data_IF_197551414683
#
_entry.id   IF_197551414683
#
_cell.length_a   1.000
_cell.length_b   1.000
_cell.length_c   1.000
_cell.angle_alpha   90.00
_cell.angle_beta   90.00
_cell.angle_gamma   90.00
#
_symmetry.space_group_name_H-M   'P 1'
#
loop_
_entity.id
_entity.type
_entity.pdbx_description
1 polymer ?
#
# COMPACT_ATOMS: atom_id res chain seq x y z
N UNK A 1 1.98 21.47 1.52
CA UNK A 1 2.92 20.48 2.06
C UNK A 1 3.94 20.06 1.06
N UNK A 2 4.73 20.15 1.88
CA UNK A 2 6.57 19.64 1.33
C UNK A 2 6.42 18.12 1.11
N UNK A 3 6.50 18.07 0.03
CA UNK A 3 6.47 16.16 -0.62
C UNK A 3 8.34 15.65 0.01
N UNK A 4 8.39 14.78 0.71
CA UNK A 4 9.66 14.31 1.20
C UNK A 4 10.14 13.78 0.11
N UNK A 5 11.73 13.07 -0.01
CA UNK A 5 12.06 12.01 -0.82
C UNK A 5 11.53 10.77 -0.53
N UNK A 6 11.37 10.23 -1.32
CA UNK A 6 10.68 8.94 -0.85
C UNK A 6 11.44 7.84 -0.18
N UNK A 7 11.46 7.27 0.63
CA UNK A 7 12.40 6.35 1.61
C UNK A 7 13.21 5.24 0.70
N UNK A 8 14.80 4.87 1.42
CA UNK A 8 15.16 4.00 0.29
C UNK A 8 15.33 3.01 1.04
N UNK A 9 15.69 1.62 0.39
CA UNK A 9 16.52 0.66 1.17
C UNK A 9 16.72 0.79 2.25
N UNK A 10 16.99 0.54 3.59
CA UNK A 10 17.76 0.34 4.98
C UNK A 10 17.29 1.67 5.66
N UNK A 11 16.23 2.56 5.07
CA UNK A 11 15.81 3.89 5.85
C UNK A 11 14.14 3.04 6.40
N UNK A 12 14.22 3.81 7.48
CA UNK A 12 13.04 3.76 8.56
C UNK A 12 11.60 4.55 7.78
N UNK A 13 10.58 3.51 7.34
CA UNK A 13 9.46 3.80 6.80
C UNK A 13 8.83 4.94 7.00
N UNK A 14 8.36 5.95 7.54
CA UNK A 14 7.14 6.82 7.82
C UNK A 14 6.22 6.57 8.63
N UNK A 15 5.61 6.34 9.62
CA UNK A 15 4.56 6.16 10.08
C UNK A 15 3.64 6.96 10.03
N UNK A 16 2.23 6.23 10.12
CA UNK A 16 0.73 6.92 9.80
C UNK A 16 -0.04 5.98 10.59
N UNK A 17 -1.21 6.82 10.61
CA UNK A 17 -2.48 6.52 10.79
C UNK A 17 -3.45 7.15 10.08
N UNK A 18 -4.22 5.98 9.65
CA UNK A 18 -5.29 6.02 8.39
C UNK A 18 -6.42 5.03 8.91
N UNK A 19 -7.86 5.93 7.95
CA UNK A 19 -9.00 5.13 8.18
C UNK A 19 -9.11 4.13 7.31
N UNK A 20 -9.58 2.85 7.31
CA UNK A 20 -9.78 2.22 6.40
C UNK A 20 -11.20 1.88 5.74
N UNK A 21 -11.64 1.74 4.51
CA UNK A 21 -13.11 1.32 4.14
C UNK A 21 -14.09 1.14 5.25
N UNK A 22 -13.92 0.54 6.43
CA UNK A 22 -14.73 0.74 7.62
C UNK A 22 -14.88 1.98 8.84
N UNK A 23 -13.58 2.67 8.36
CA UNK A 23 -13.61 3.65 9.27
C UNK A 23 -12.78 3.52 10.48
N UNK A 24 -12.24 2.04 10.60
CA UNK A 24 -10.96 1.66 11.56
C UNK A 24 -9.80 2.58 11.26
N UNK A 25 -9.45 2.69 12.49
CA UNK A 25 -7.59 3.35 12.26
C UNK A 25 -6.97 2.48 11.89
N UNK A 26 -6.11 2.35 11.24
CA UNK A 26 -4.63 1.51 10.49
C UNK A 26 -3.29 2.17 10.83
N UNK A 27 -2.54 1.83 12.06
CA UNK A 27 -1.52 2.60 12.08
C UNK A 27 -0.24 1.35 11.87
N UNK A 28 1.11 2.14 10.76
CA UNK A 28 2.08 1.53 10.63
C UNK A 28 3.00 0.57 11.40
N UNK A 29 3.08 1.50 12.73
CA UNK A 29 3.80 0.84 13.43
C UNK A 29 3.15 -0.37 14.44
N UNK A 30 2.03 -0.61 14.33
CA UNK A 30 1.35 -1.77 15.45
C UNK A 30 1.70 -3.34 14.73
N UNK A 31 2.15 -2.84 13.60
CA UNK A 31 2.91 -4.34 12.93
C UNK A 31 3.92 -4.73 13.30
N UNK A 32 4.75 -3.79 14.14
CA UNK A 32 5.82 -3.38 14.06
C UNK A 32 6.31 -5.24 14.98
N UNK A 33 7.19 -5.97 14.76
CA UNK A 33 7.57 -7.21 15.41
C UNK A 33 6.38 -8.37 15.13
N UNK A 34 5.64 -7.97 14.34
CA UNK A 34 4.35 -8.62 14.11
C UNK A 34 4.32 -9.28 12.52
N UNK A 35 4.00 -8.22 11.71
CA UNK A 35 4.35 -8.74 10.14
C UNK A 35 5.26 -8.14 9.10
N UNK A 36 5.32 -8.20 7.98
CA UNK A 36 5.73 -7.41 6.99
C UNK A 36 4.67 -6.78 6.37
N UNK A 37 4.92 -5.85 6.13
CA UNK A 37 4.17 -4.82 5.75
C UNK A 37 4.42 -4.73 4.15
N UNK A 38 3.35 -4.58 3.49
CA UNK A 38 3.11 -4.67 1.70
C UNK A 38 2.35 -3.15 1.11
N UNK A 39 3.43 -2.34 1.47
CA UNK A 39 2.19 -1.05 1.48
C UNK A 39 2.60 -0.36 -0.52
N UNK A 40 1.40 -0.51 -0.77
CA UNK A 40 0.51 -0.11 -2.23
C UNK A 40 0.16 1.10 -2.25
N UNK A 41 0.48 2.01 -3.02
CA UNK A 41 -0.17 3.31 -3.02
C UNK A 41 -0.28 2.92 -4.51
N UNK A 42 -1.75 3.51 -4.96
CA UNK A 42 -2.17 3.27 -6.06
C UNK A 42 -2.81 4.73 -6.51
N UNK A 43 -3.48 5.32 -7.46
CA UNK A 43 -3.66 6.81 -8.03
C UNK A 43 -5.11 6.76 -7.60
N UNK A 44 -6.39 6.22 -8.07
CA UNK A 44 -7.54 5.98 -7.91
C UNK A 44 -8.51 4.76 -8.04
N UNK A 45 -8.93 4.53 -6.71
CA UNK A 45 -10.24 3.65 -6.61
C UNK A 45 -10.96 3.82 -7.93
N UNK A 46 -11.68 2.73 -8.60
CA UNK A 46 -12.69 2.82 -9.80
C UNK A 46 -11.41 2.58 -11.02
N UNK A 47 -10.34 3.57 -10.96
CA UNK A 47 -9.79 3.22 -12.05
C UNK A 47 -9.41 1.70 -13.10
N UNK A 48 -9.05 1.57 -14.11
CA UNK A 48 -8.87 0.41 -15.21
C UNK A 48 -8.12 0.12 -13.90
N UNK A 49 -6.88 0.32 -14.35
CA UNK A 49 -5.63 0.10 -14.10
C UNK A 49 -5.55 -0.41 -12.79
N UNK A 50 -6.29 0.29 -11.72
CA UNK A 50 -6.01 0.10 -9.60
C UNK A 50 -7.09 -1.18 -10.07
N UNK A 51 -8.27 -1.09 -10.14
CA UNK A 51 -9.06 -2.18 -10.10
C UNK A 51 -9.08 -3.57 -10.45
N UNK A 52 -7.86 -3.78 -11.66
CA UNK A 52 -7.34 -4.71 -12.11
C UNK A 52 -6.28 -5.43 -11.25
N UNK A 53 -5.09 -4.81 -10.70
CA UNK A 53 -4.05 -4.96 -9.95
C UNK A 53 -5.08 -5.38 -8.89
N UNK A 54 -5.85 -4.52 -8.01
CA UNK A 54 -6.57 -4.95 -6.80
C UNK A 54 -7.23 -6.51 -7.30
N UNK A 55 -7.85 -6.80 -8.07
CA UNK A 55 -8.51 -8.06 -8.34
C UNK A 55 -7.50 -8.90 -8.22
N UNK A 56 -6.62 -8.71 -9.24
CA UNK A 56 -5.18 -9.65 -9.02
C UNK A 56 -4.67 -10.39 -7.82
N UNK A 57 -4.25 -9.02 -7.10
CA UNK A 57 -3.96 -9.30 -5.68
C UNK A 57 -5.25 -10.39 -4.81
N UNK A 58 -6.23 -10.11 -5.14
CA UNK A 58 -7.65 -10.71 -4.59
C UNK A 58 -7.10 -12.50 -4.96
N UNK A 59 -7.19 -12.45 -6.50
CA UNK A 59 -7.51 -13.92 -6.46
C UNK A 59 -6.37 -14.56 -6.73
N UNK A 60 -4.97 -14.23 -7.00
CA UNK A 60 -3.52 -14.52 -7.33
C UNK A 60 -2.82 -14.87 -6.41
N UNK A 61 -2.63 -13.50 -5.14
CA UNK A 61 -1.96 -13.23 -4.47
C UNK A 61 -2.40 -13.53 -2.97
N UNK A 62 -2.78 -14.70 -2.35
CA UNK A 62 -3.02 -14.65 -0.95
C UNK A 62 -2.38 -14.47 -0.35
N UNK A 63 -0.88 -14.25 -0.16
CA UNK A 63 0.18 -14.26 0.74
C UNK A 63 0.35 -13.44 0.70
N UNK A 64 -0.01 -12.11 0.30
CA UNK A 64 -0.13 -10.51 1.04
C UNK A 64 -0.61 -10.49 2.17
N UNK A 65 -1.73 -11.90 2.66
CA UNK A 65 -2.52 -11.39 3.61
C UNK A 65 -2.22 -12.42 4.41
N UNK A 66 -1.84 -12.80 5.47
CA UNK A 66 -0.91 -14.04 6.07
C UNK A 66 -0.76 -13.44 7.45
N UNK A 67 -0.15 -14.62 8.50
CA UNK A 67 0.05 -14.42 9.62
C UNK A 67 1.24 -13.44 9.30
N UNK A 68 2.05 -13.70 8.67
CA UNK A 68 3.51 -12.91 8.85
C UNK A 68 3.45 -11.82 7.67
N UNK A 69 2.04 -11.21 6.81
CA UNK A 69 2.42 -10.46 5.96
C UNK A 69 1.19 -9.64 5.95
N UNK A 70 1.14 -8.56 5.71
CA UNK A 70 -0.22 -7.27 5.87
C UNK A 70 0.10 -6.80 4.39
N UNK A 71 -0.75 -6.54 3.93
CA UNK A 71 -0.93 -5.50 2.47
C UNK A 71 -1.89 -4.57 3.01
N UNK A 72 -1.47 -3.05 3.19
CA UNK A 72 -1.98 -2.45 2.90
C UNK A 72 -1.93 -1.54 1.76
N UNK A 73 -3.39 -1.20 1.16
CA UNK A 73 -3.39 -0.25 -0.02
C UNK A 73 -3.64 1.18 0.34
N UNK A 74 -3.22 2.16 -0.57
CA UNK A 74 -3.82 2.93 -0.03
C UNK A 74 -4.11 4.44 -1.12
N UNK A 75 -4.54 5.18 -1.04
CA UNK A 75 -4.75 6.32 -2.08
C UNK A 75 -6.03 7.48 -1.40
N UNK A 76 -5.47 8.53 -2.55
CA UNK A 76 -6.13 9.46 -1.47
C UNK A 76 -7.74 9.47 -2.07
N UNK A 77 -8.47 8.60 -2.22
CA UNK A 77 -10.21 8.27 -1.91
C UNK A 77 -10.64 8.66 -0.54
N UNK A 78 -11.38 9.10 -0.45
CA UNK A 78 -12.16 9.23 0.39
C UNK A 78 -12.94 7.83 0.84
N UNK A 79 -13.08 7.70 2.24
CA UNK A 79 -13.13 6.23 3.21
C UNK A 79 -15.02 5.47 2.67
N UNK A 80 -15.79 6.77 2.29
CA UNK A 80 -16.84 6.10 1.37
C UNK A 80 -17.04 5.15 0.79
N UNK A 81 -16.29 6.36 -0.58
CA UNK A 81 -15.34 5.69 -1.74
C UNK A 81 -14.57 4.55 -1.88
N UNK A 82 -14.16 4.43 -0.80
CA UNK A 82 -13.59 2.90 -0.99
C UNK A 82 -13.90 1.16 0.13
N UNK A 83 -15.23 1.82 0.52
CA UNK A 83 -16.23 0.86 0.77
C UNK A 83 -17.27 0.66 0.08
N UNK A 84 -17.05 1.16 -1.03
CA UNK A 84 -18.14 0.97 -2.25
C UNK A 84 -17.53 0.30 -3.67
N UNK A 85 -16.22 1.00 -3.56
CA UNK A 85 -15.19 -0.14 -3.92
C UNK A 85 -14.39 -1.11 -3.69
N UNK A 86 -14.34 -1.39 -2.90
CA UNK A 86 -13.98 -2.53 -1.96
C UNK A 86 -15.62 -4.37 -2.06
N UNK A 87 -16.55 -3.29 -1.24
CA UNK A 87 -17.72 -4.05 -1.75
C UNK A 87 -17.88 -4.45 -3.20
N UNK A 88 -17.91 -3.61 -3.89
CA UNK A 88 -17.94 -3.80 -5.67
C UNK A 88 -16.99 -5.01 -6.75
N UNK A 89 -15.56 -4.73 -6.05
CA UNK A 89 -14.85 -5.68 -6.01
C UNK A 89 -14.51 -7.06 -5.52
N UNK A 90 -15.23 -7.16 -4.27
CA UNK A 90 -15.06 -8.10 -3.05
C UNK A 90 -13.39 -7.85 -2.58
N UNK A 91 -12.97 -6.63 -2.03
CA UNK A 91 -11.77 -6.98 -1.56
C UNK A 91 -11.78 -6.99 -0.04
N UNK A 92 -10.97 -7.98 1.15
CA UNK A 92 -11.06 -7.80 2.08
C UNK A 92 -10.11 -7.04 2.91
N UNK A 93 -9.03 -6.85 2.30
CA UNK A 93 -7.56 -6.21 2.87
C UNK A 93 -7.72 -4.91 3.12
N UNK A 94 -6.76 -3.76 3.86
CA UNK A 94 -7.59 -2.50 4.10
C UNK A 94 -7.21 -1.82 2.87
N UNK A 95 -8.16 -1.24 2.94
CA UNK A 95 -8.13 -0.13 1.97
C UNK A 95 -7.80 1.67 2.60
N UNK A 96 -6.94 2.27 2.49
CA UNK A 96 -6.84 3.13 3.47
C UNK A 96 -6.62 4.13 2.69
N UNK A 97 -7.38 5.38 3.54
CA UNK A 97 -7.56 6.29 3.01
C UNK A 97 -7.03 7.76 3.39
N UNK A 98 -5.93 8.51 2.76
CA UNK A 98 -5.77 9.19 2.45
C UNK A 98 -6.12 10.74 1.76
N UNK A 99 -7.10 10.65 2.38
CA UNK A 99 -8.02 11.62 1.57
C UNK A 99 -7.32 13.46 2.30
N UNK A 100 -7.48 13.21 3.55
CA UNK A 100 -7.42 14.45 4.59
C UNK A 100 -6.57 14.60 6.03
N UNK A 101 -5.92 15.30 5.88
CA UNK A 101 -5.19 15.83 5.00
C UNK A 101 -4.57 15.27 3.73
N UNK A 102 -4.83 16.03 2.35
CA UNK A 102 -5.12 15.22 1.25
C UNK A 102 -3.65 14.53 0.95
N UNK A 103 -3.41 13.70 1.02
CA UNK A 103 -2.22 13.24 0.43
C UNK A 103 -0.85 13.26 1.33
N UNK A 104 -1.13 13.35 2.14
CA UNK A 104 -0.05 13.89 3.69
C UNK A 104 0.46 12.74 3.57
N UNK A 105 0.21 11.09 3.86
CA UNK A 105 1.02 10.16 3.68
C UNK A 105 1.86 9.83 2.62
N UNK A 106 1.34 9.59 1.43
CA UNK A 106 2.06 9.77 0.21
C UNK A 106 2.88 11.01 -0.08
N UNK A 107 2.77 12.16 0.55
CA UNK A 107 3.72 13.26 0.72
C UNK A 107 4.69 12.53 1.19
N UNK A 108 4.44 11.95 2.68
CA UNK A 108 5.88 11.79 3.16
C UNK A 108 6.60 10.50 2.72
N UNK A 109 5.83 9.94 1.88
CA UNK A 109 7.01 9.16 0.87
C UNK A 109 7.21 9.37 0.03
N UNK A 110 6.49 10.91 -0.35
CA UNK A 110 7.81 11.00 -1.69
C UNK A 110 6.80 10.69 -3.32
N UNK A 111 5.51 10.07 -2.94
CA UNK A 111 4.89 10.02 -4.02
C UNK A 111 3.50 10.11 -4.27
N UNK A 112 3.74 11.52 -3.92
CA UNK A 112 2.53 12.11 -4.03
C UNK A 112 2.52 12.94 -5.47
N UNK A 113 1.27 12.68 -6.28
CA UNK A 113 1.31 13.76 -7.94
C UNK A 113 0.78 14.73 -7.05
N UNK A 114 1.05 16.25 -7.03
CA UNK A 114 0.27 17.64 -7.22
C UNK A 114 0.02 18.16 -8.28
N UNK A 115 0.08 17.50 -9.63
CA UNK A 115 -0.57 18.06 -10.77
C UNK A 115 -1.62 17.22 -10.84
N UNK A 116 -2.00 15.65 -10.42
CA UNK A 116 -3.04 15.03 -10.25
C UNK A 116 -3.99 15.21 -8.99
N UNK A 117 -3.25 15.53 -8.29
CA UNK A 117 -4.20 15.25 -6.29
C UNK A 117 -4.01 13.68 -6.00
N UNK A 118 -3.32 12.89 -6.68
CA UNK A 118 -3.22 11.55 -6.23
C UNK A 118 -1.77 10.80 -6.21
N UNK A 119 -2.19 9.56 -5.23
CA UNK A 119 -0.87 8.41 -5.36
C UNK A 119 -0.33 8.06 -6.58
N UNK A 120 0.88 7.77 -6.81
CA UNK A 120 1.75 7.37 -7.84
C UNK A 120 1.26 5.96 -7.78
N UNK A 121 1.60 5.58 -8.81
CA UNK A 121 1.60 3.76 -8.21
C UNK A 121 2.75 3.42 -8.22
N UNK A 122 3.18 2.80 -6.79
CA UNK A 122 4.48 2.79 -5.89
C UNK A 122 3.77 1.76 -4.40
N UNK A 123 5.16 0.92 -4.34
CA UNK A 123 4.94 -0.01 -3.64
C UNK A 123 6.62 0.27 -3.00
N UNK A 124 5.96 -0.22 -1.24
CA UNK A 124 7.57 -0.37 -0.41
C UNK A 124 7.06 -1.80 0.35
N UNK A 125 8.28 -2.66 0.53
CA UNK A 125 7.78 -3.57 1.69
C UNK A 125 8.62 -3.08 3.03
N UNK A 126 8.34 -3.19 3.46
CA UNK A 126 8.53 -3.02 5.07
C UNK A 126 8.65 -4.03 6.22
N UNK A 127 9.71 -3.87 6.78
CA UNK A 127 10.30 -5.62 7.69
C UNK A 127 9.55 -5.12 8.88
N UNK A 128 9.63 -6.08 9.88
CA UNK A 128 9.20 -6.30 10.94
C UNK A 128 9.61 -5.17 12.12
N UNK A 129 10.82 -4.41 11.72
CA UNK A 129 11.31 -3.40 12.62
C UNK A 129 11.26 -2.00 11.92
N UNK A 130 10.47 -2.10 11.11
CA UNK A 130 9.50 -0.55 10.65
C UNK A 130 11.08 -0.22 9.44
N UNK A 131 11.53 -1.05 8.85
CA UNK A 131 12.93 -0.52 7.82
C UNK A 131 12.12 -1.08 6.32
N UNK A 132 12.26 -0.09 5.25
CA UNK A 132 11.71 -0.34 4.00
C UNK A 132 13.39 -1.02 3.40
N UNK A 133 12.56 -2.22 2.87
CA UNK A 133 13.82 -3.13 2.58
C UNK A 133 13.39 -3.67 0.55
N UNK A 134 12.44 -2.79 0.37
CA UNK A 134 12.30 -3.42 -0.99
C UNK A 134 11.45 -1.76 -1.61
N UNK A 135 11.71 -1.32 -2.66
CA UNK A 135 10.29 0.07 -3.26
C UNK A 135 10.20 -0.64 -4.17
N UNK A 136 9.33 0.04 -4.97
CA UNK A 136 9.34 0.24 -6.65
C UNK A 136 8.03 1.20 -7.25
N UNK A 137 8.45 1.94 -8.12
CA UNK A 137 7.58 3.09 -8.33
C UNK A 137 7.18 2.51 -10.11
N UNK A 138 6.22 2.62 -10.30
CA UNK A 138 5.87 2.23 -11.91
C UNK A 138 4.90 3.75 -12.43
N UNK A 139 4.97 3.59 -13.57
CA UNK A 139 4.80 4.64 -14.66
C UNK A 139 2.50 4.45 -14.19
N UNK A 140 2.29 5.15 -14.19
CA UNK A 140 0.92 5.25 -13.89
C UNK A 140 -0.24 4.82 -14.76
N UNK A 141 0.53 4.17 -16.18
CA UNK A 141 -1.01 3.38 -16.89
C UNK A 141 -0.32 2.06 -16.77
N UNK A 142 0.87 1.90 -16.03
CA UNK A 142 1.66 0.32 -15.85
C UNK A 142 1.23 -0.32 -14.63
N UNK A 143 0.90 -1.60 -14.55
CA UNK A 143 0.32 -2.52 -13.53
C UNK A 143 1.91 -2.87 -12.81
N UNK A 144 1.88 -3.17 -11.66
CA UNK A 144 3.27 -3.12 -10.96
C UNK A 144 3.70 -4.89 -11.32
N UNK A 145 4.76 -5.37 -11.08
CA UNK A 145 5.16 -6.94 -11.17
C UNK A 145 5.12 -7.88 -9.96
N UNK A 146 4.02 -7.89 -9.79
CA UNK A 146 3.61 -8.42 -8.71
C UNK A 146 4.43 -9.90 -8.11
N UNK A 147 5.04 -10.32 -9.43
CA UNK A 147 6.03 -12.19 -9.09
C UNK A 147 7.43 -11.68 -8.46
N UNK A 148 7.79 -10.36 -9.06
CA UNK A 148 8.91 -9.89 -8.21
C UNK A 148 8.82 -9.49 -7.11
N UNK A 149 7.76 -8.78 -6.44
CA UNK A 149 7.28 -8.36 -4.69
C UNK A 149 7.33 -9.83 -4.28
N UNK A 150 6.42 -10.75 -4.93
CA UNK A 150 6.61 -12.11 -3.96
C UNK A 150 7.33 -12.88 -3.78
N UNK A 151 8.99 -12.54 -4.56
CA UNK A 151 10.17 -13.03 -3.90
C UNK A 151 10.90 -12.34 -3.18
N UNK A 152 11.06 -11.20 -2.83
CA UNK A 152 11.60 -10.31 -1.86
C UNK A 152 10.65 -10.55 -0.75
N UNK A 153 9.49 -10.96 -0.77
CA UNK A 153 8.83 -11.44 0.66
C UNK A 153 9.06 -13.02 0.81
N UNK A 154 9.33 -13.87 0.09
CA UNK A 154 9.80 -15.16 0.34
C UNK A 154 10.79 -14.59 1.19
N UNK A 155 12.21 -13.98 0.89
CA UNK A 155 13.29 -13.60 1.63
C UNK A 155 13.37 -13.52 3.02
N UNK A 156 12.27 -11.90 3.14
CA UNK A 156 12.00 -11.79 4.67
C UNK A 156 11.24 -12.45 5.27
N UNK A 157 10.60 -13.34 5.15
CA UNK A 157 9.96 -14.21 6.04
C UNK A 157 10.20 -15.49 6.08
N UNK A 158 11.07 -15.90 4.81
CA UNK A 158 11.41 -17.34 5.38
C UNK A 158 10.97 -18.42 4.20
N UNK A 159 11.03 -19.37 4.47
CA UNK A 159 10.80 -20.67 3.56
C UNK A 159 8.92 -20.95 4.49
N UNK A 160 8.31 -21.06 3.98
CA UNK A 160 7.11 -21.64 4.56
C UNK A 160 7.51 -22.79 4.98
N UNK A 161 7.71 -23.35 6.33
CA UNK A 161 7.46 -24.49 6.54
C UNK A 161 5.94 -25.08 6.82
#
# INVERSE_FOLDING_TARGET
MTQRPAPETGEQAPDFDLRDQHGQRVRLSSYRGRKVVVLMFYPYAFSRVCTGELRKVRDDHPELVSDSVQLLAVSCDPTFALREFADRQDLAFPLLSDFWPHGEVASAYGVFDPERGCANRSTFIIDTDGVVRWAVHNAMPDARDLAEQGRVLAELTGPLE
#
